data_IF_419218036328
#
_entry.id   IF_419218036328
#
_cell.length_a   1.000
_cell.length_b   1.000
_cell.length_c   1.000
_cell.angle_alpha   90.00
_cell.angle_beta   90.00
_cell.angle_gamma   90.00
#
_symmetry.space_group_name_H-M   'P 1'
#
loop_
_entity.id
_entity.type
_entity.pdbx_description
1 polymer ?
#
# COMPACT_ATOMS: atom_id res chain seq x y z
N UNK A 1 -2.47 -8.62 -1.00
CA UNK A 1 -2.94 -9.81 -0.58
C UNK A 1 -2.90 -11.26 -1.22
N UNK A 2 -2.72 -12.10 -1.02
CA UNK A 2 -2.85 -13.31 -1.77
C UNK A 2 -3.79 -14.18 -0.46
N UNK A 3 -4.58 -13.75 0.03
CA UNK A 3 -5.49 -14.49 1.14
C UNK A 3 -6.03 -13.33 1.93
N UNK A 4 -7.25 -13.54 1.90
CA UNK A 4 -8.02 -12.56 3.19
C UNK A 4 -7.94 -12.87 4.46
N UNK A 5 -6.89 -13.96 4.59
CA UNK A 5 -6.58 -14.41 6.01
C UNK A 5 -5.22 -13.29 6.76
N UNK A 6 -4.62 -13.01 5.09
CA UNK A 6 -3.24 -12.42 5.78
C UNK A 6 -3.42 -11.22 6.12
N UNK A 7 -2.34 -10.50 6.60
CA UNK A 7 -2.43 -8.94 7.37
C UNK A 7 -1.06 -8.20 6.67
N UNK A 8 -1.03 -6.83 6.57
CA UNK A 8 -0.05 -6.06 6.11
C UNK A 8 0.80 -5.84 7.48
N UNK A 9 1.88 -5.35 7.41
CA UNK A 9 2.49 -5.30 5.92
C UNK A 9 2.67 -6.67 5.02
N UNK A 10 2.32 -6.66 3.77
CA UNK A 10 3.15 -7.77 3.50
C UNK A 10 4.37 -7.68 2.82
N UNK A 11 5.16 -8.81 3.30
CA UNK A 11 6.70 -8.56 2.79
C UNK A 11 7.15 -9.42 0.93
N UNK A 12 6.12 -9.52 0.86
CA UNK A 12 5.54 -10.18 -0.83
C UNK A 12 4.12 -9.64 -1.60
N UNK A 13 5.06 -8.81 -2.49
CA UNK A 13 3.44 -8.10 -3.53
C UNK A 13 3.44 -9.11 -4.65
N UNK A 14 4.20 -10.32 -5.12
CA UNK A 14 4.09 -11.13 -6.14
C UNK A 14 2.26 -11.55 -5.85
N UNK A 15 1.75 -11.23 -7.11
CA UNK A 15 0.75 -12.10 -7.57
C UNK A 15 -0.88 -11.02 -6.71
N UNK A 16 -0.43 -10.31 -5.88
CA UNK A 16 -1.22 -8.94 -5.29
C UNK A 16 -1.95 -8.48 -6.52
N UNK A 17 -3.10 -7.58 -5.95
CA UNK A 17 -3.31 -6.40 -6.47
C UNK A 17 -2.77 -5.05 -7.04
N UNK A 18 -1.95 -5.03 -6.00
CA UNK A 18 -0.61 -4.27 -6.33
C UNK A 18 0.41 -4.50 -7.24
N UNK A 19 0.82 -5.87 -7.08
CA UNK A 19 1.87 -6.35 -8.04
C UNK A 19 0.89 -6.46 -10.05
N UNK A 20 -0.36 -6.80 -9.62
CA UNK A 20 -1.01 -6.67 -10.87
C UNK A 20 -1.76 -5.24 -11.69
N UNK A 21 -1.58 -4.32 -10.50
CA UNK A 21 -2.06 -3.28 -11.12
C UNK A 21 -1.12 -2.12 -12.11
N UNK A 22 -1.29 -1.25 -12.78
CA UNK A 22 -0.72 -0.26 -13.39
C UNK A 22 -1.09 0.81 -12.94
N UNK A 23 -0.09 1.88 -12.19
CA UNK A 23 -0.39 3.42 -12.03
C UNK A 23 -0.75 4.07 -13.80
N UNK A 24 -1.97 4.77 -13.21
CA UNK A 24 -2.22 5.36 -14.42
C UNK A 24 -2.53 7.12 -14.24
N UNK A 25 -2.33 7.28 -13.08
CA UNK A 25 -2.09 8.64 -12.45
C UNK A 25 -1.71 8.60 -11.13
N UNK A 26 -0.97 9.40 -10.84
CA UNK A 26 0.00 9.57 -9.20
C UNK A 26 0.01 11.19 -9.00
N UNK A 27 -1.46 11.95 -8.93
CA UNK A 27 -1.57 13.32 -8.10
C UNK A 27 -0.16 13.68 -7.36
N UNK A 28 0.16 13.24 -6.40
CA UNK A 28 1.24 13.67 -5.71
C UNK A 28 2.92 13.32 -5.90
N UNK A 29 2.78 12.74 -7.18
CA UNK A 29 4.03 12.15 -7.74
C UNK A 29 4.71 13.39 -8.49
N UNK A 30 5.98 13.99 -7.47
CA UNK A 30 6.48 15.08 -7.84
C UNK A 30 7.71 14.35 -9.41
N UNK A 31 8.98 14.27 -8.67
CA UNK A 31 9.85 13.34 -9.92
C UNK A 31 10.15 11.87 -9.79
N UNK A 32 9.35 11.47 -8.55
CA UNK A 32 9.69 10.01 -8.29
C UNK A 32 7.89 9.50 -8.67
N UNK A 33 7.99 8.41 -9.28
CA UNK A 33 6.47 7.60 -9.43
C UNK A 33 6.97 6.59 -8.72
N UNK A 34 5.54 5.68 -8.51
CA UNK A 34 5.50 4.50 -8.18
C UNK A 34 5.18 3.64 -9.31
N UNK A 35 6.00 2.63 -9.58
CA UNK A 35 5.91 2.02 -10.87
C UNK A 35 5.88 0.61 -10.49
N UNK A 36 6.67 -0.15 -9.58
CA UNK A 36 6.14 -1.57 -8.89
C UNK A 36 5.40 -1.51 -7.86
N UNK A 37 4.76 -3.02 -7.78
CA UNK A 37 3.31 -3.78 -7.02
C UNK A 37 4.20 -3.46 -5.04
N UNK A 38 5.70 -3.14 -5.02
CA UNK A 38 5.73 -2.79 -4.08
C UNK A 38 5.95 -1.32 -3.49
N UNK A 39 6.23 -0.58 -4.73
CA UNK A 39 6.37 0.95 -4.74
C UNK A 39 4.82 1.46 -4.64
N UNK A 40 4.03 0.86 -5.20
CA UNK A 40 2.42 1.22 -4.89
C UNK A 40 1.97 0.47 -3.39
N UNK A 41 2.54 -0.35 -3.08
CA UNK A 41 2.01 -0.46 -1.68
C UNK A 41 2.32 -0.06 -0.73
N UNK A 42 4.32 0.71 -0.81
CA UNK A 42 4.50 1.62 0.33
C UNK A 42 3.99 3.11 0.16
N UNK A 43 3.87 3.79 -1.11
CA UNK A 43 3.04 4.93 -1.03
C UNK A 43 1.37 4.66 -0.55
N UNK A 44 0.88 3.55 -0.60
CA UNK A 44 -0.34 3.30 0.03
C UNK A 44 -0.20 4.13 1.07
N UNK A 45 0.85 3.02 2.08
CA UNK A 45 1.21 2.16 3.56
C UNK A 45 1.42 3.73 4.17
N UNK A 46 2.60 4.99 3.35
CA UNK A 46 2.97 6.09 4.30
C UNK A 46 2.50 7.29 3.53
N UNK A 47 1.16 7.12 3.15
CA UNK A 47 0.29 8.28 2.51
C UNK A 47 1.00 9.48 1.57
N UNK A 48 1.63 8.71 0.77
CA UNK A 48 2.66 9.23 -0.60
C UNK A 48 4.05 9.68 0.32
N UNK A 49 4.60 9.65 1.60
CA UNK A 49 5.78 9.87 1.66
C UNK A 49 6.86 9.53 1.38
N UNK A 50 6.61 7.78 1.07
CA UNK A 50 7.73 7.27 0.07
C UNK A 50 6.89 6.68 -1.10
N UNK A 51 7.29 6.94 -2.18
CA UNK A 51 6.69 7.15 -3.52
C UNK A 51 7.45 5.70 -3.82
N UNK A 52 9.32 5.19 -3.46
CA UNK A 52 9.16 3.89 -4.29
C UNK A 52 9.65 3.23 -3.06
N UNK A 53 9.91 1.78 -2.97
CA UNK A 53 10.50 0.81 -1.71
C UNK A 53 12.23 1.23 -2.11
N UNK A 54 12.78 1.52 -2.75
CA UNK A 54 14.15 2.32 -2.27
C UNK A 54 14.23 3.45 -1.60
N UNK A 55 13.35 4.00 -1.74
CA UNK A 55 12.94 5.51 -0.88
C UNK A 55 12.86 5.26 0.80
N UNK A 56 12.51 3.94 1.17
CA UNK A 56 12.42 3.77 2.24
C UNK A 56 13.87 3.23 3.28
N UNK A 57 13.96 3.74 3.78
CA UNK A 57 15.12 3.76 5.41
C UNK A 57 15.06 2.33 5.53
N UNK A 58 16.66 2.31 5.83
CA UNK A 58 16.74 0.51 6.56
C UNK A 58 17.70 0.75 7.69
N UNK A 59 17.72 0.79 8.90
CA UNK A 59 15.94 0.49 9.46
C UNK A 59 15.18 1.35 9.67
N UNK A 60 13.94 1.11 9.50
CA UNK A 60 12.63 1.82 8.77
C UNK A 60 12.47 3.38 10.01
N UNK A 61 12.88 4.09 9.94
CA UNK A 61 12.92 5.40 10.86
C UNK A 61 12.27 6.39 10.28
N UNK A 62 11.30 6.93 10.87
CA UNK A 62 10.65 8.37 10.79
C UNK A 62 10.87 9.16 11.70
N UNK A 63 11.44 10.82 11.58
CA UNK A 63 11.24 11.84 12.64
C UNK A 63 10.02 12.17 13.24
N UNK A 64 10.10 12.65 14.03
CA UNK A 64 8.74 12.32 15.04
C UNK A 64 8.10 11.43 14.94
N UNK A 65 8.48 9.88 14.70
CA UNK A 65 7.24 8.87 15.02
C UNK A 65 8.25 8.28 15.89
N UNK A 66 7.11 7.65 17.02
CA UNK A 66 7.70 6.45 18.15
C UNK A 66 7.94 5.06 17.54
N UNK A 67 8.51 4.12 17.60
CA UNK A 67 8.84 2.64 17.29
C UNK A 67 7.61 2.11 17.23
N UNK A 68 6.43 2.44 18.00
CA UNK A 68 5.53 1.13 17.93
C UNK A 68 4.47 2.09 16.89
N UNK A 69 4.59 3.17 17.06
CA UNK A 69 3.83 3.96 15.41
C UNK A 69 4.01 3.74 14.01
N UNK A 70 5.92 3.49 14.44
CA UNK A 70 6.33 2.75 13.23
C UNK A 70 5.95 1.76 12.65
N UNK A 71 6.24 0.54 13.22
CA UNK A 71 5.25 -0.55 13.20
C UNK A 71 4.11 -0.74 13.01
N UNK A 72 3.60 0.04 13.28
CA UNK A 72 1.90 0.24 12.34
C UNK A 72 1.38 1.26 11.91
N UNK A 73 2.47 2.16 11.03
CA UNK A 73 2.62 2.71 9.68
C UNK A 73 1.79 4.21 10.09
N UNK A 74 1.51 4.18 11.32
CA UNK A 74 0.74 5.41 11.88
C UNK A 74 1.80 6.81 11.94
N UNK A 75 3.00 6.75 12.08
CA UNK A 75 3.16 7.77 11.03
C UNK A 75 3.02 9.51 10.53
N UNK A 76 2.16 8.75 9.76
CA UNK A 76 1.85 9.40 8.76
C UNK A 76 0.14 10.24 8.71
N UNK A 77 0.15 10.92 7.72
CA UNK A 77 -1.19 11.77 7.73
C UNK A 77 -2.41 10.76 7.55
N UNK A 78 -3.44 10.57 7.88
CA UNK A 78 -4.55 9.71 7.47
C UNK A 78 -5.10 10.03 6.21
N UNK A 79 -4.64 10.92 5.34
CA UNK A 79 -5.09 11.22 3.83
C UNK A 79 -4.17 11.61 2.98
N UNK A 80 -4.19 10.83 1.72
CA UNK A 80 -3.09 10.75 0.94
C UNK A 80 -4.56 10.89 -0.66
N UNK A 81 -4.03 11.80 -1.51
CA UNK A 81 -4.84 11.81 -2.67
C UNK A 81 -5.00 10.17 -3.24
N UNK A 82 -4.17 9.69 -3.39
CA UNK A 82 -4.21 7.89 -3.59
C UNK A 82 -3.06 8.35 -4.94
N UNK A 83 -3.47 6.72 -5.20
CA UNK A 83 -2.97 6.34 -6.95
C UNK A 83 -4.21 5.84 -7.72
N UNK A 84 -4.12 6.32 -8.99
CA UNK A 84 -5.27 5.88 -9.77
C UNK A 84 -4.74 4.13 -10.12
N UNK A 85 -5.56 3.26 -10.61
CA UNK A 85 -5.10 1.70 -10.55
C UNK A 85 -5.55 1.15 -11.74
N UNK A 86 -5.03 1.42 -12.60
CA UNK A 86 -5.74 -0.09 -13.53
C UNK A 86 -5.86 -1.35 -13.12
N UNK A 87 -6.60 -2.03 -13.13
CA UNK A 87 -6.33 -3.72 -13.36
C UNK A 87 -6.90 -4.31 -14.22
N UNK A 88 -5.91 -5.75 -14.51
CA UNK A 88 -6.41 -6.77 -15.30
C UNK A 88 -7.48 -7.45 -14.93
N UNK A 89 -8.61 -8.29 -15.47
CA UNK A 89 -9.55 -8.81 -14.95
C UNK A 89 -9.08 -9.88 -14.10
N UNK A 90 -9.87 -10.39 -12.80
CA UNK A 90 -9.36 -11.10 -11.98
C UNK A 90 -10.06 -11.22 -10.45
N UNK A 91 -9.99 -11.49 -9.38
CA UNK A 91 -10.14 -11.60 -7.84
C UNK A 91 -8.93 -11.11 -7.10
N UNK A 92 -9.18 -10.27 -6.77
CA UNK A 92 -8.62 -9.10 -5.59
C UNK A 92 -8.29 -9.50 -4.42
N UNK A 93 -7.47 -9.82 -3.30
CA UNK A 93 -7.87 -9.47 -1.93
C UNK A 93 -7.02 -7.68 -1.53
N UNK A 94 -7.86 -6.88 -1.42
CA UNK A 94 -7.16 -5.28 -0.74
C UNK A 94 -7.47 -5.28 0.67
N UNK A 95 -6.44 -4.92 1.35
CA UNK A 95 -6.81 -4.28 2.82
C UNK A 95 -6.39 -2.97 2.99
N UNK A 96 -6.63 -2.52 3.92
CA UNK A 96 -6.02 -0.98 4.15
C UNK A 96 -4.21 -0.96 4.45
N UNK A 97 -3.71 -0.30 3.28
CA UNK A 97 -2.22 -0.38 3.94
C UNK A 97 -1.33 -0.34 5.18
N UNK A 98 -2.34 0.48 6.33
CA UNK A 98 -2.27 1.36 7.11
C UNK A 98 -2.62 0.26 8.04
N UNK A 99 -2.15 0.53 9.29
CA UNK A 99 -2.65 0.01 11.00
C UNK A 99 -3.54 -0.88 10.56
N UNK A 100 -3.36 -2.40 10.36
CA UNK A 100 -4.00 -3.53 10.98
C UNK A 100 -3.56 -4.27 12.22
N UNK A 101 -3.38 -3.41 13.33
CA UNK A 101 -2.86 -3.71 14.94
C UNK A 101 -4.40 -3.00 15.49
N UNK A 102 -5.62 -2.93 14.58
CA UNK A 102 -6.72 -2.94 15.49
C UNK A 102 -7.75 -4.44 15.32
N UNK A 103 -7.54 -4.93 16.85
CA UNK A 103 -8.16 -6.40 16.46
C UNK A 103 -9.92 -6.39 15.71
N UNK A 104 -10.14 -5.08 15.62
CA UNK A 104 -11.65 -5.01 14.99
C UNK A 104 -11.76 -4.28 13.61
N UNK A 105 -10.67 -3.97 13.07
CA UNK A 105 -10.96 -3.18 12.00
C UNK A 105 -10.13 -4.18 10.81
N UNK A 106 -10.99 -5.11 10.36
CA UNK A 106 -10.79 -6.10 9.50
C UNK A 106 -11.32 -5.68 7.91
N UNK A 107 -10.54 -4.36 7.83
CA UNK A 107 -11.18 -3.63 6.48
C UNK A 107 -10.34 -4.45 5.52
N UNK A 108 -11.15 -5.61 5.08
CA UNK A 108 -10.97 -6.73 3.70
C UNK A 108 -12.14 -6.11 2.98
N UNK A 109 -11.54 -6.38 1.66
CA UNK A 109 -12.28 -6.43 0.58
C UNK A 109 -11.81 -6.92 -0.75
N UNK A 110 -12.61 -7.69 -1.45
CA UNK A 110 -12.54 -8.58 -2.30
C UNK A 110 -13.00 -7.64 -3.62
N UNK A 111 -11.61 -7.41 -4.83
CA UNK A 111 -12.46 -6.79 -5.76
C UNK A 111 -12.72 -7.88 -6.87
N UNK A 112 -13.92 -7.68 -7.96
CA UNK A 112 -13.58 -8.58 -9.06
C UNK A 112 -13.90 -7.90 -10.10
N UNK A 113 -12.76 -7.82 -11.08
CA UNK A 113 -12.65 -7.05 -12.24
C UNK A 113 -12.68 -8.29 -13.33
N UNK A 114 -14.47 -7.70 -14.06
CA UNK A 114 -14.52 -8.68 -15.47
C UNK A 114 -14.08 -8.33 -16.37
N UNK A 115 -13.61 -8.92 -17.72
CA UNK A 115 -13.78 -8.57 -18.77
C UNK A 115 -14.91 -7.46 -19.76
N UNK A 116 -14.14 -6.77 -20.06
CA UNK A 116 -15.98 -5.50 -21.02
C UNK A 116 -16.49 -6.54 -21.86
#
# INVERSE_FOLDING_TARGET
>A
MNSPDVSYPLEDTENTLFDKATVIDAPDADDEQPETGADIAIAMATAGHFKTAAAVPNPFTVEDCNEQEAQQLDCYPPSYHGLLLQLQPGVYYYMCSRNNNFTNRNQKASITVVEE
#
